data_IF_673229544119
#
_entry.id   IF_673229544119
#
_cell.length_a   1.000
_cell.length_b   1.000
_cell.length_c   1.000
_cell.angle_alpha   90.00
_cell.angle_beta   90.00
_cell.angle_gamma   90.00
#
_symmetry.space_group_name_H-M   'P 1'
#
loop_
_entity.id
_entity.type
_entity.pdbx_description
1 polymer ?
#
# COMPACT_ATOMS: atom_id res chain seq x y z
N UNK A 1 2.44 3.88 -24.05
CA UNK A 1 3.47 3.92 -23.46
C UNK A 1 4.08 5.34 -23.08
N UNK A 2 3.60 6.43 -23.14
CA UNK A 2 3.80 7.97 -22.70
C UNK A 2 3.73 7.96 -21.29
N UNK A 3 1.94 7.53 -21.01
CA UNK A 3 1.28 7.70 -19.52
C UNK A 3 1.81 6.43 -18.66
N UNK A 4 2.63 5.82 -18.86
CA UNK A 4 2.99 4.86 -18.27
C UNK A 4 4.63 4.70 -17.63
N UNK A 5 5.35 5.62 -18.75
CA UNK A 5 6.91 6.34 -18.14
C UNK A 5 6.16 7.75 -17.35
N UNK A 6 5.65 8.28 -17.70
CA UNK A 6 4.77 9.96 -16.77
C UNK A 6 4.38 8.70 -15.60
N UNK A 7 3.59 7.79 -15.25
CA UNK A 7 3.23 7.35 -13.67
C UNK A 7 4.62 7.19 -12.92
N UNK A 8 5.58 6.13 -13.94
CA UNK A 8 6.79 5.60 -13.32
C UNK A 8 7.25 6.96 -12.68
N UNK A 9 7.75 7.62 -13.65
CA UNK A 9 8.82 8.75 -13.08
C UNK A 9 8.08 9.86 -12.07
N UNK A 10 7.00 10.02 -12.02
CA UNK A 10 6.17 10.62 -11.12
C UNK A 10 6.33 10.04 -9.75
N UNK A 11 5.72 8.83 -10.11
CA UNK A 11 5.95 7.52 -8.63
C UNK A 11 7.20 7.71 -8.29
N UNK A 12 8.11 7.51 -8.82
CA UNK A 12 9.55 7.42 -7.83
C UNK A 12 9.59 8.77 -7.75
N UNK A 13 9.58 10.12 -7.68
CA UNK A 13 10.18 11.51 -7.38
C UNK A 13 9.03 11.21 -5.99
N UNK A 14 7.69 10.78 -5.68
CA UNK A 14 6.75 11.13 -4.37
C UNK A 14 7.38 10.65 -3.86
N UNK A 15 8.13 9.02 -3.35
CA UNK A 15 8.84 8.59 -2.15
C UNK A 15 10.11 9.24 -1.90
N UNK A 16 10.85 9.47 -3.02
CA UNK A 16 12.27 10.08 -2.72
C UNK A 16 12.14 11.54 -2.31
N UNK A 17 11.29 12.56 -2.25
CA UNK A 17 11.22 13.94 -1.78
C UNK A 17 10.10 13.87 -0.23
N UNK A 18 9.19 12.64 -0.63
CA UNK A 18 7.86 12.75 0.25
C UNK A 18 8.46 11.95 1.34
N UNK A 19 9.32 10.96 1.39
CA UNK A 19 9.84 10.55 2.66
C UNK A 19 10.56 10.88 3.75
N UNK A 20 11.51 11.83 3.52
CA UNK A 20 12.03 12.93 3.74
C UNK A 20 10.96 13.90 5.06
N UNK A 21 9.99 14.47 4.46
CA UNK A 21 9.26 15.08 5.28
C UNK A 21 8.66 14.59 6.14
N UNK A 22 7.72 13.26 5.54
CA UNK A 22 6.95 12.45 6.55
C UNK A 22 7.46 12.06 7.47
N UNK A 23 8.88 11.42 7.14
CA UNK A 23 10.18 11.00 8.50
C UNK A 23 9.68 11.88 9.56
N UNK A 24 10.20 13.55 8.91
CA UNK A 24 10.50 14.16 10.10
C UNK A 24 8.70 14.42 11.05
N UNK A 25 7.57 14.22 9.74
CA UNK A 25 6.48 14.89 11.06
C UNK A 25 6.30 13.58 11.41
N UNK A 26 6.40 12.26 11.16
CA UNK A 26 5.86 11.72 12.06
C UNK A 26 6.96 11.65 13.79
N UNK A 27 8.49 11.71 13.23
CA UNK A 27 9.17 12.04 14.69
C UNK A 27 8.82 13.00 15.30
N UNK A 28 8.46 14.20 14.93
CA UNK A 28 8.07 15.24 15.38
C UNK A 28 6.84 14.71 16.12
N UNK A 29 5.92 13.81 15.96
CA UNK A 29 4.87 13.61 16.48
C UNK A 29 4.76 12.36 17.31
N UNK A 30 5.64 12.19 17.95
CA UNK A 30 6.44 11.16 18.55
C UNK A 30 5.99 9.61 18.59
N UNK A 31 5.51 9.54 16.48
CA UNK A 31 5.58 7.80 16.46
C UNK A 31 6.19 7.04 16.15
N UNK A 32 7.22 7.03 16.97
CA UNK A 32 8.75 6.24 17.03
C UNK A 32 7.99 4.74 17.34
N UNK A 33 8.58 3.58 16.83
CA UNK A 33 8.11 2.43 17.71
C UNK A 33 8.38 2.01 18.59
N UNK A 34 7.50 1.50 19.03
CA UNK A 34 7.39 1.48 21.15
C UNK A 34 7.95 -0.39 21.05
N UNK A 35 9.61 0.15 21.71
CA UNK A 35 10.33 -1.31 22.04
C UNK A 35 9.62 -1.97 22.85
N UNK A 36 9.48 -3.51 22.74
CA UNK A 36 9.05 -4.44 23.88
C UNK A 36 10.28 -4.63 24.83
N UNK A 37 10.17 -4.37 26.19
CA UNK A 37 11.06 -4.03 27.14
C UNK A 37 12.25 -5.46 27.35
N UNK A 38 11.60 -6.94 27.01
CA UNK A 38 11.83 -7.86 26.89
C UNK A 38 13.05 -8.66 25.43
N UNK A 39 13.47 -7.82 25.04
CA UNK A 39 14.50 -7.95 24.23
C UNK A 39 16.05 -7.75 24.66
N UNK A 40 17.42 -8.36 24.16
CA UNK A 40 18.43 -7.94 24.15
C UNK A 40 18.66 -6.53 23.93
N UNK A 41 19.95 -6.35 24.61
CA UNK A 41 20.12 -4.70 24.35
C UNK A 41 20.78 -4.15 23.36
N UNK A 42 20.80 -4.62 22.58
CA UNK A 42 21.69 -4.51 21.15
C UNK A 42 20.09 -3.78 20.16
N UNK A 43 18.86 -4.24 20.54
CA UNK A 43 17.73 -3.48 19.86
C UNK A 43 17.22 -2.35 20.42
N UNK A 44 17.58 -1.45 20.96
CA UNK A 44 17.48 -0.17 22.03
C UNK A 44 18.06 0.69 21.10
N UNK A 45 18.48 0.76 19.74
CA UNK A 45 19.66 1.66 19.47
C UNK A 45 18.41 2.01 17.52
N UNK A 46 17.70 1.12 17.33
CA UNK A 46 16.33 1.44 16.36
C UNK A 46 15.34 2.26 17.33
N UNK A 47 15.35 2.86 18.62
CA UNK A 47 14.68 3.77 19.20
C UNK A 47 14.23 5.19 18.03
N UNK A 48 13.20 5.19 17.85
CA UNK A 48 12.98 6.39 16.63
C UNK A 48 12.59 6.58 15.83
N UNK A 49 13.07 5.41 14.95
CA UNK A 49 12.87 5.52 13.32
C UNK A 49 11.28 5.21 13.17
N UNK A 50 10.53 6.15 12.79
CA UNK A 50 9.14 6.21 12.40
C UNK A 50 8.96 5.22 11.40
N UNK A 51 8.11 4.20 11.67
CA UNK A 51 7.23 3.28 11.09
C UNK A 51 5.77 3.58 10.46
N UNK A 52 5.70 2.85 9.24
CA UNK A 52 4.20 3.59 8.05
C UNK A 52 5.63 4.64 7.06
N UNK A 53 6.57 4.41 6.89
CA UNK A 53 6.70 5.18 5.46
C UNK A 53 6.10 4.33 4.58
N UNK A 54 5.36 2.88 3.86
CA UNK A 54 4.72 2.57 3.12
C UNK A 54 3.49 3.15 2.63
N UNK A 55 2.52 4.22 3.92
CA UNK A 55 2.15 4.64 3.40
C UNK A 55 1.94 5.91 2.58
N UNK A 56 3.55 6.26 2.15
CA UNK A 56 4.40 7.37 1.34
C UNK A 56 3.85 6.92 0.07
N UNK A 57 4.63 5.38 0.26
CA UNK A 57 4.20 4.64 -1.37
C UNK A 57 3.68 4.86 -1.94
N UNK A 58 2.38 3.87 -1.10
CA UNK A 58 0.86 3.88 -1.47
C UNK A 58 0.39 5.03 -2.14
N UNK A 59 0.65 6.76 -1.24
CA UNK A 59 -0.22 7.71 -1.56
C UNK A 59 0.82 7.90 -2.81
N UNK A 60 1.53 8.22 -2.92
CA UNK A 60 2.54 8.45 -4.01
C UNK A 60 2.10 7.47 -5.48
N UNK A 61 2.07 6.57 -5.50
CA UNK A 61 1.68 5.46 -6.54
C UNK A 61 0.43 6.06 -7.02
N UNK A 62 -1.12 6.01 -6.01
CA UNK A 62 -2.37 6.54 -6.45
C UNK A 62 -2.37 7.55 -7.57
N UNK A 63 -1.78 8.77 -6.65
CA UNK A 63 -1.74 10.08 -7.13
C UNK A 63 -1.21 10.02 -8.56
N UNK A 64 0.25 9.40 -8.42
CA UNK A 64 0.95 10.02 -9.73
C UNK A 64 0.17 8.61 -10.69
N UNK A 65 -0.54 7.82 -10.36
CA UNK A 65 -1.28 6.85 -11.54
C UNK A 65 -2.64 7.59 -11.70
N UNK A 66 -3.35 8.65 -11.37
CA UNK A 66 -4.41 9.10 -11.59
C UNK A 66 -3.79 10.20 -12.60
N UNK A 67 -3.03 11.09 -11.50
CA UNK A 67 -2.14 12.73 -12.73
C UNK A 67 -1.78 11.92 -13.97
N UNK A 68 -1.07 10.96 -14.21
CA UNK A 68 -0.87 10.67 -15.21
C UNK A 68 -2.07 10.08 -16.32
N UNK A 69 -3.20 9.81 -15.85
CA UNK A 69 -4.09 8.64 -16.49
C UNK A 69 -5.15 10.31 -17.15
N UNK A 70 -5.23 11.50 -16.34
CA UNK A 70 -6.02 12.97 -15.94
C UNK A 70 -5.26 13.84 -16.95
N UNK A 71 -3.71 13.76 -16.97
CA UNK A 71 -2.58 14.49 -17.70
C UNK A 71 -2.93 13.54 -19.51
N UNK A 72 -2.97 12.75 -19.81
CA UNK A 72 -2.97 11.94 -20.88
C UNK A 72 -4.46 11.52 -21.33
N UNK A 73 -5.13 12.01 -20.92
CA UNK A 73 -6.58 11.65 -21.34
C UNK A 73 -6.74 10.49 -20.96
N UNK A 74 -6.68 9.84 -21.24
CA UNK A 74 -6.03 8.27 -21.07
C UNK A 74 -7.15 7.44 -20.03
N UNK A 75 -8.64 6.85 -20.52
CA UNK A 75 -9.05 6.07 -19.81
C UNK A 75 -8.52 4.70 -18.74
N UNK A 76 -8.45 4.78 -17.61
CA UNK A 76 -7.58 3.50 -16.69
C UNK A 76 -8.31 2.05 -17.29
N UNK A 77 -7.58 1.07 -17.42
CA UNK A 77 -7.91 -0.22 -17.96
C UNK A 77 -8.35 -0.77 -16.36
N UNK A 78 -9.60 -2.00 -16.40
CA UNK A 78 -9.96 -2.50 -16.00
C UNK A 78 -9.17 -3.37 -14.46
N UNK A 79 -8.20 -4.25 -15.44
CA UNK A 79 -6.78 -4.80 -14.56
C UNK A 79 -6.17 -3.88 -13.98
N UNK A 80 -5.42 -2.35 -14.38
CA UNK A 80 -5.39 -1.60 -13.27
C UNK A 80 -5.80 -0.93 -12.35
N UNK A 81 -7.08 -0.72 -12.35
CA UNK A 81 -7.85 -0.41 -11.25
C UNK A 81 -8.03 -1.76 -10.13
N UNK A 82 -8.14 -2.66 -10.29
CA UNK A 82 -8.23 -3.79 -9.83
C UNK A 82 -6.96 -4.46 -8.90
N UNK A 83 -5.68 -3.83 -9.62
CA UNK A 83 -4.70 -3.96 -9.15
C UNK A 83 -3.71 -3.25 -8.09
N UNK A 84 -4.42 -1.71 -8.54
CA UNK A 84 -4.32 -0.88 -7.60
C UNK A 84 -5.50 -0.81 -6.51
N UNK A 85 -6.29 -1.61 -6.72
CA UNK A 85 -7.63 -1.85 -5.21
C UNK A 85 -6.69 -2.96 -4.48
N UNK A 86 -5.91 -4.05 -4.79
CA UNK A 86 -5.29 -5.20 -4.28
C UNK A 86 -4.27 -4.09 -3.32
N UNK A 87 -3.17 -3.51 -3.80
CA UNK A 87 -2.35 -2.54 -3.53
C UNK A 87 -2.77 -1.86 -2.46
N UNK A 88 -3.88 -1.25 -2.68
CA UNK A 88 -4.07 0.12 -1.62
C UNK A 88 -4.82 -0.66 -0.69
N UNK A 89 -5.57 -1.95 -0.69
CA UNK A 89 -6.46 -2.27 0.13
C UNK A 89 -5.65 -2.83 1.12
N UNK A 90 -4.30 -3.94 0.79
CA UNK A 90 -2.82 -4.35 1.44
C UNK A 90 -2.13 -3.64 2.20
N UNK A 91 -2.17 -2.21 1.70
CA UNK A 91 -1.25 -1.23 2.14
C UNK A 91 -2.16 -0.48 3.13
N UNK A 92 -3.53 -0.28 3.42
CA UNK A 92 -4.26 -0.12 4.12
C UNK A 92 -4.27 -0.82 5.58
N UNK A 93 -4.26 -2.38 4.99
CA UNK A 93 -4.44 -3.23 6.47
C UNK A 93 -3.59 -3.21 6.94
N UNK A 94 -1.96 -2.92 6.36
CA UNK A 94 -0.57 -2.64 6.85
C UNK A 94 -0.88 -1.49 7.65
N UNK A 95 -1.36 -0.50 7.30
CA UNK A 95 -0.98 1.01 7.82
C UNK A 95 -2.48 0.81 9.13
N UNK A 96 -3.50 0.19 9.31
CA UNK A 96 -4.09 -0.04 10.25
C UNK A 96 -3.13 -0.83 11.29
N UNK A 97 -2.30 -2.11 10.79
CA UNK A 97 -1.80 -2.84 11.96
C UNK A 97 -0.87 -1.67 12.19
N UNK A 98 0.01 -1.12 11.59
CA UNK A 98 1.04 -0.15 12.35
C UNK A 98 0.29 1.31 13.30
N UNK A 99 -0.63 1.59 12.86
CA UNK A 99 -1.33 2.60 13.21
C UNK A 99 -1.68 1.97 14.81
N UNK A 100 -2.36 0.97 15.04
CA UNK A 100 -2.91 0.56 15.98
C UNK A 100 -1.66 0.06 17.27
N UNK A 101 -0.24 -0.49 16.52
CA UNK A 101 0.76 -0.09 17.46
C UNK A 101 1.40 0.92 17.82
N UNK A 102 1.06 1.48 17.17
CA UNK A 102 1.39 3.55 17.62
C UNK A 102 0.42 4.03 18.67
N UNK A 103 -0.81 3.96 18.20
CA UNK A 103 -1.99 3.97 19.35
C UNK A 103 -2.01 3.41 20.28
N UNK A 104 -1.54 2.45 20.50
CA UNK A 104 -2.14 1.86 21.88
C UNK A 104 -0.52 1.61 22.53
N UNK A 105 0.13 1.92 22.21
CA UNK A 105 1.87 2.12 22.89
C UNK A 105 2.50 0.59 22.99
N UNK A 106 2.11 0.00 22.10
CA UNK A 106 2.60 -1.90 21.97
C UNK A 106 2.84 -2.17 21.22
N UNK A 107 3.92 -3.37 21.30
CA UNK A 107 4.18 -3.85 20.23
C UNK A 107 3.00 -4.74 19.24
N UNK A 108 2.22 -5.07 20.38
CA UNK A 108 0.76 -6.01 19.25
C UNK A 108 0.29 -4.88 18.72
N UNK A 109 -0.06 -5.06 17.18
CA UNK A 109 -0.85 -4.62 16.30
C UNK A 109 -2.43 -4.93 15.96
N UNK A 110 -2.88 -5.43 15.01
CA UNK A 110 -4.32 -5.64 14.76
C UNK A 110 -4.56 -6.86 15.60
N UNK A 111 -5.84 -7.29 16.09
CA UNK A 111 -5.98 -8.94 16.34
C UNK A 111 -5.63 -10.06 14.62
N UNK A 112 -5.08 -11.19 14.79
CA UNK A 112 -4.82 -11.82 13.62
C UNK A 112 -5.94 -12.35 12.96
N UNK A 113 -6.64 -12.61 13.60
CA UNK A 113 -8.08 -13.13 13.29
C UNK A 113 -8.80 -11.92 12.19
N UNK A 114 -8.62 -10.26 12.74
CA UNK A 114 -8.85 -9.12 12.04
C UNK A 114 -7.96 -8.84 11.26
N UNK A 115 -6.95 -9.20 10.62
CA UNK A 115 -6.35 -9.16 9.66
C UNK A 115 -6.14 -9.81 9.04
N UNK A 116 -6.32 -11.57 9.11
CA UNK A 116 -6.97 -12.07 8.37
C UNK A 116 -8.03 -11.70 7.50
N UNK A 117 -8.70 -11.66 8.02
CA UNK A 117 -10.32 -11.35 7.48
C UNK A 117 -10.49 -10.07 6.66
N UNK A 118 -9.78 -9.17 7.15
CA UNK A 118 -9.45 -7.69 5.98
C UNK A 118 -8.56 -8.17 4.94
N UNK A 119 -7.38 -8.85 4.93
CA UNK A 119 -7.00 -9.53 3.47
C UNK A 119 -8.07 -10.37 3.10
N UNK A 120 -8.44 -11.23 3.57
CA UNK A 120 -8.93 -12.27 2.81
C UNK A 120 -10.30 -11.68 1.98
N UNK A 121 -11.34 -10.20 2.60
CA UNK A 121 -12.07 -9.81 2.28
C UNK A 121 -11.10 -8.82 0.93
N UNK A 122 -10.19 -8.57 0.72
CA UNK A 122 -9.43 -7.73 -0.62
C UNK A 122 -9.28 -8.71 -0.97
N UNK A 123 -8.65 -9.73 -1.05
CA UNK A 123 -8.21 -11.09 -1.90
C UNK A 123 -9.30 -11.34 -2.62
N UNK A 124 -10.62 -11.88 -2.17
CA UNK A 124 -11.97 -12.12 -2.39
C UNK A 124 -12.72 -11.41 -3.63
N UNK A 125 -12.43 -10.12 -2.97
CA UNK A 125 -12.81 -8.79 -4.12
C UNK A 125 -11.92 -8.27 -5.52
N UNK A 126 -10.83 -9.08 -4.74
CA UNK A 126 -9.72 -9.30 -6.31
C UNK A 126 -10.11 -10.24 -7.24
N UNK A 127 -9.74 -11.47 -6.58
CA UNK A 127 -10.43 -12.68 -7.72
C UNK A 127 -11.49 -12.93 -8.25
N UNK A 128 -12.25 -12.29 -7.55
CA UNK A 128 -14.13 -12.15 -8.51
C UNK A 128 -13.73 -11.01 -9.59
N UNK A 129 -12.97 -10.17 -8.91
CA UNK A 129 -13.15 -8.86 -9.91
C UNK A 129 -11.81 -9.84 -11.25
N UNK A 130 -11.15 -10.21 -11.03
CA UNK A 130 -10.33 -10.54 -12.37
C UNK A 130 -10.60 -11.77 -13.11
N UNK A 131 -11.94 -12.41 -12.79
CA UNK A 131 -12.23 -13.40 -13.25
C UNK A 131 -13.82 -12.93 -13.78
N UNK A 132 -14.54 -12.11 -13.45
CA UNK A 132 -15.77 -11.51 -14.01
C UNK A 132 -15.68 -10.07 -14.62
N UNK A 133 -14.60 -9.19 -14.61
CA UNK A 133 -14.75 -8.06 -15.57
C UNK A 133 -13.78 -8.17 -16.30
N UNK A 134 -14.33 -8.10 -17.78
CA UNK A 134 -13.83 -8.33 -19.46
C UNK A 134 -13.07 -6.82 -19.30
N UNK A 135 -11.90 -6.92 -19.84
CA UNK A 135 -11.29 -5.40 -20.40
C UNK A 135 -12.20 -4.96 -21.75
N UNK A 136 -11.77 -3.73 -22.62
CA UNK A 136 -12.45 -3.36 -23.67
C UNK A 136 -12.59 -4.43 -24.67
N UNK A 137 -11.67 -5.45 -24.91
CA UNK A 137 -11.27 -6.34 -25.79
C UNK A 137 -12.14 -7.58 -25.36
N UNK A 138 -13.39 -7.92 -24.35
CA UNK A 138 -14.10 -8.74 -23.94
C UNK A 138 -13.17 -9.84 -23.11
N UNK A 139 -11.99 -9.74 -22.90
CA UNK A 139 -10.96 -10.29 -22.21
C UNK A 139 -10.84 -10.20 -20.71
N UNK A 140 -11.27 -11.09 -19.79
CA UNK A 140 -10.85 -11.08 -18.23
C UNK A 140 -9.59 -11.16 -18.12
N UNK A 141 -8.90 -10.12 -16.80
CA UNK A 141 -7.55 -10.06 -16.20
C UNK A 141 -7.14 -11.55 -16.12
N UNK A 142 -7.77 -12.80 -15.52
CA UNK A 142 -7.81 -13.99 -15.17
C UNK A 142 -8.42 -14.76 -15.86
N UNK A 143 -8.32 -15.92 -15.71
CA UNK A 143 -8.49 -17.03 -16.84
C UNK A 143 -8.79 -18.55 -15.61
N UNK A 144 -10.40 -18.73 -15.98
CA UNK A 144 -10.13 -20.31 -15.07
C UNK A 144 -10.08 -21.73 -15.69
N UNK A 145 -9.32 -21.47 -17.02
CA UNK A 145 -7.98 -22.79 -17.62
C UNK A 145 -6.47 -22.30 -16.35
N UNK A 146 -6.43 -24.07 -16.42
CA UNK A 146 -5.35 -23.92 -15.47
C UNK A 146 -4.12 -23.93 -16.57
N UNK A 147 -3.23 -23.24 -16.22
CA UNK A 147 -2.30 -23.15 -17.36
C UNK A 147 -1.50 -24.41 -17.43
N UNK A 148 -1.58 -25.06 -18.11
CA UNK A 148 -0.17 -26.02 -18.60
C UNK A 148 1.12 -25.74 -18.67
#
# INVERSE_FOLDING_TARGET
>A
MKTILLAGAVAMLGPLVGTRWFVKFLAAHGYGQYIRDDGPTTHRTKKGTPTMGGAVIIVSVLLSYTIAHLVTMTAPSISALLVLWLFAGMGFIGFLDDWTKISKQRSLGLKPRGKLIGQAIVAIVFGVGVLFFPDRNGVTPGSPAISF
#
